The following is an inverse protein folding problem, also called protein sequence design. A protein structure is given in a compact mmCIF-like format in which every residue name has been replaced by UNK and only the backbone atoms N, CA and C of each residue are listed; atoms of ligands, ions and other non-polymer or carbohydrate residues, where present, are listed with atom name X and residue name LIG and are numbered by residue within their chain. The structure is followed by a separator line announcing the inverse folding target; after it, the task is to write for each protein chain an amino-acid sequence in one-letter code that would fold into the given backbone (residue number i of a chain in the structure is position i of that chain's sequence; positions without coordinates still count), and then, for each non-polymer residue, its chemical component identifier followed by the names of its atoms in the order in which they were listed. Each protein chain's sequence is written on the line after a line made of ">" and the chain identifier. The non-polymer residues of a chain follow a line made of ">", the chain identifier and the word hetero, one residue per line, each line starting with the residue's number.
data_IF_622481300942
#
_entry.id   IF_622481300942
#
_cell.length_a   1.000
_cell.length_b   1.000
_cell.length_c   1.000
_cell.angle_alpha   90.00
_cell.angle_beta   90.00
_cell.angle_gamma   90.00
#
_symmetry.space_group_name_H-M   'P 1'
#
loop_
_entity.id
_entity.type
_entity.pdbx_description
1 polymer ?
#
# COMPACT_ATOMS: atom_id res chain seq x y z
N UNK A 1 -10.73 -7.50 56.08
CA UNK A 1 -11.42 -6.68 54.80
C UNK A 1 -9.97 -6.06 53.99
N UNK A 2 -9.50 -4.98 54.40
CA UNK A 2 -8.82 -4.07 54.03
C UNK A 2 -7.43 -5.28 53.22
N UNK A 3 -6.93 -6.23 53.75
CA UNK A 3 -5.99 -7.01 52.80
C UNK A 3 -6.02 -7.94 51.88
N UNK A 4 -7.62 -8.07 51.72
CA UNK A 4 -8.20 -9.17 50.57
C UNK A 4 -8.39 -8.11 48.77
N UNK A 5 -8.36 -6.57 48.98
CA UNK A 5 -8.43 -5.21 48.36
C UNK A 5 -7.15 -5.33 47.83
N UNK A 6 -6.32 -5.03 48.46
CA UNK A 6 -4.57 -4.64 47.81
C UNK A 6 -4.00 -5.99 46.90
N UNK A 7 -4.40 -7.22 47.57
CA UNK A 7 -3.78 -8.52 46.62
C UNK A 7 -4.86 -8.51 45.09
N UNK A 8 -5.79 -7.86 45.20
CA UNK A 8 -6.38 -7.99 44.07
C UNK A 8 -5.93 -6.96 43.21
N UNK A 9 -6.00 -5.03 44.10
CA UNK A 9 -5.59 -4.25 42.77
C UNK A 9 -4.07 -4.63 42.78
N UNK A 10 -3.20 -5.52 42.95
CA UNK A 10 -1.89 -5.89 42.87
C UNK A 10 -1.61 -6.66 41.41
N UNK A 11 -3.08 -7.94 41.72
CA UNK A 11 -2.81 -8.81 40.85
C UNK A 11 -3.15 -7.97 38.62
N UNK A 12 -4.67 -6.75 39.37
CA UNK A 12 -4.86 -6.18 38.00
C UNK A 12 -3.70 -5.65 37.26
N UNK A 13 -3.11 -5.11 38.13
CA UNK A 13 -1.84 -4.15 37.77
C UNK A 13 -0.70 -5.00 37.15
N UNK A 14 -0.20 -6.62 37.43
CA UNK A 14 0.30 -6.96 37.26
C UNK A 14 -0.18 -8.07 35.77
N UNK A 15 -1.52 -7.66 35.80
CA UNK A 15 -2.09 -8.45 34.62
C UNK A 15 -2.00 -7.35 33.31
N UNK A 16 -1.97 -5.99 33.61
CA UNK A 16 -1.95 -4.88 32.51
C UNK A 16 -0.32 -4.54 31.88
N UNK A 17 0.44 -4.96 32.66
CA UNK A 17 1.88 -4.66 32.62
C UNK A 17 2.25 -6.33 31.63
N UNK A 18 1.74 -7.13 31.92
CA UNK A 18 1.94 -8.11 31.32
C UNK A 18 1.38 -8.15 29.51
N UNK A 19 0.41 -7.36 29.55
CA UNK A 19 -0.21 -6.98 28.67
C UNK A 19 0.51 -5.96 27.15
N UNK A 20 1.29 -5.13 28.13
CA UNK A 20 1.73 -4.04 27.57
C UNK A 20 3.21 -4.62 27.33
N UNK A 21 3.65 -5.94 27.56
CA UNK A 21 4.95 -6.51 27.63
C UNK A 21 4.86 -7.58 26.41
N UNK A 22 3.78 -7.78 26.16
CA UNK A 22 3.06 -8.78 24.71
C UNK A 22 3.51 -7.61 23.48
N UNK A 23 3.33 -6.52 23.93
CA UNK A 23 2.58 -5.97 22.65
C UNK A 23 3.83 -5.54 21.77
N UNK A 24 4.92 -5.12 22.75
CA UNK A 24 6.29 -4.69 22.43
C UNK A 24 7.22 -4.99 21.44
N UNK A 25 7.23 -6.43 21.16
CA UNK A 25 8.43 -7.12 20.25
C UNK A 25 7.60 -8.24 19.06
N UNK A 26 7.07 -8.07 18.42
CA UNK A 26 6.20 -8.79 17.55
C UNK A 26 7.13 -8.74 16.20
N UNK A 27 8.61 -9.31 16.06
CA UNK A 27 9.20 -9.14 15.15
C UNK A 27 8.48 -9.64 13.65
N UNK A 28 7.76 -9.51 12.85
CA UNK A 28 7.53 -10.27 11.89
C UNK A 28 8.54 -9.77 10.30
N UNK A 29 8.89 -11.13 9.55
CA UNK A 29 9.16 -11.12 8.69
C UNK A 29 8.47 -10.53 7.51
N UNK A 30 8.88 -9.01 6.75
CA UNK A 30 7.94 -8.43 5.61
C UNK A 30 8.04 -9.13 4.30
N UNK A 31 9.47 -10.26 4.07
CA UNK A 31 9.36 -10.26 2.52
C UNK A 31 8.57 -11.48 2.18
N UNK A 32 8.15 -12.02 2.94
CA UNK A 32 6.99 -13.15 2.89
C UNK A 32 5.74 -12.68 1.87
N UNK A 33 5.10 -11.58 2.44
CA UNK A 33 3.86 -10.39 1.92
C UNK A 33 4.55 -9.93 0.54
N UNK A 34 5.86 -10.07 0.26
CA UNK A 34 6.22 -9.75 -1.51
C UNK A 34 5.10 -10.28 -2.76
N UNK A 35 5.42 -8.79 -3.25
CA UNK A 35 4.29 -9.37 -4.29
C UNK A 35 5.24 -8.43 -6.05
N UNK A 36 5.60 -10.07 -6.77
CA UNK A 36 5.58 -9.54 -8.17
C UNK A 36 4.65 -9.96 -9.04
N UNK A 37 3.60 -9.08 -9.44
CA UNK A 37 3.06 -9.69 -10.25
C UNK A 37 3.40 -9.66 -12.01
N UNK A 38 3.30 -10.82 -12.48
CA UNK A 38 3.45 -10.71 -14.11
C UNK A 38 2.30 -9.98 -14.65
N UNK A 39 2.08 -9.19 -14.96
CA UNK A 39 1.30 -7.46 -15.64
C UNK A 39 0.46 -8.13 -16.83
N UNK A 40 -0.39 -8.88 -16.04
CA UNK A 40 -1.63 -8.87 -17.21
C UNK A 40 -2.73 -8.45 -17.56
N UNK A 41 -3.23 -7.98 -18.30
CA UNK A 41 -3.74 -6.90 -18.14
C UNK A 41 -5.48 -7.48 -18.28
N UNK A 42 -5.45 -9.14 -19.16
CA UNK A 42 -6.76 -9.67 -19.58
C UNK A 42 -6.74 -10.50 -18.31
N UNK A 43 -5.82 -10.60 -16.81
CA UNK A 43 -6.36 -11.47 -15.54
C UNK A 43 -7.61 -10.87 -15.57
N UNK A 44 -8.19 -11.83 -14.84
CA UNK A 44 -9.94 -11.63 -13.93
C UNK A 44 -9.90 -10.97 -12.34
N UNK A 45 -8.35 -10.96 -11.69
CA UNK A 45 -8.67 -10.25 -10.57
C UNK A 45 -8.47 -8.78 -10.58
N UNK A 46 -9.50 -7.96 -11.31
CA UNK A 46 -9.11 -6.29 -10.62
C UNK A 46 -10.29 -5.87 -9.34
N UNK A 47 -9.49 -5.15 -8.86
CA UNK A 47 -10.58 -4.17 -8.00
C UNK A 47 -10.62 -3.16 -8.31
N UNK A 48 -11.74 -2.21 -7.85
CA UNK A 48 -12.66 -1.16 -8.08
C UNK A 48 -12.69 -0.53 -6.60
N UNK A 49 -12.52 0.90 -6.88
CA UNK A 49 -13.56 1.99 -6.23
C UNK A 49 -14.85 2.64 -6.84
N UNK A 50 -15.86 3.19 -6.39
CA UNK A 50 -16.50 4.30 -6.73
C UNK A 50 -15.85 5.44 -6.34
N UNK A 51 -15.54 6.33 -7.60
CA UNK A 51 -15.50 7.40 -7.10
C UNK A 51 -16.38 8.75 -7.87
N UNK A 52 -17.32 9.49 -7.41
CA UNK A 52 -18.38 10.44 -8.29
C UNK A 52 -19.17 9.68 -8.93
N UNK A 53 -19.84 8.08 -8.65
CA UNK A 53 -20.96 7.55 -9.12
C UNK A 53 -20.16 6.63 -10.73
N UNK A 54 -18.71 6.75 -11.22
CA UNK A 54 -18.07 5.83 -11.93
C UNK A 54 -17.52 4.83 -10.95
N UNK A 55 -16.67 3.77 -11.29
CA UNK A 55 -16.22 2.55 -11.75
C UNK A 55 -14.94 2.79 -12.00
N UNK A 56 -14.25 2.67 -10.80
CA UNK A 56 -12.87 3.20 -11.09
C UNK A 56 -11.95 1.79 -10.74
N UNK A 57 -11.75 0.84 -12.11
CA UNK A 57 -10.91 -0.26 -11.62
C UNK A 57 -9.10 -0.21 -11.51
N UNK A 58 -8.49 -0.95 -10.78
CA UNK A 58 -7.25 -0.62 -10.37
C UNK A 58 -6.56 -2.00 -9.95
N UNK A 59 -5.44 -2.20 -10.12
CA UNK A 59 -4.95 -3.96 -10.20
C UNK A 59 -3.14 -3.64 -9.12
N UNK A 60 -3.05 -4.05 -8.04
CA UNK A 60 -1.76 -4.16 -7.69
C UNK A 60 -0.86 -4.45 -8.28
N UNK A 61 0.24 -4.38 -8.99
CA UNK A 61 1.15 -4.93 -9.77
C UNK A 61 2.37 -5.44 -9.52
N UNK A 62 3.05 -4.50 -8.58
CA UNK A 62 4.17 -4.73 -7.30
C UNK A 62 3.75 -4.44 -5.73
N UNK A 63 3.70 -5.46 -5.24
CA UNK A 63 4.87 -4.55 -3.55
C UNK A 63 5.77 -5.39 -3.09
N UNK A 64 6.22 -4.31 -2.51
CA UNK A 64 7.85 -4.48 -1.77
C UNK A 64 7.60 -3.47 -0.35
N UNK A 65 8.15 -4.54 0.77
CA UNK A 65 8.54 -4.16 2.36
C UNK A 65 9.84 -2.79 1.67
N UNK A 66 8.66 -1.89 3.11
CA UNK A 66 10.08 -0.86 3.00
C UNK A 66 11.48 -1.32 4.23
N UNK A 67 10.58 -2.22 4.77
CA UNK A 67 12.06 -2.80 5.73
C UNK A 67 11.34 -4.09 5.93
N UNK A 68 12.64 -4.78 5.58
CA UNK A 68 12.51 -6.42 5.56
C UNK A 68 12.27 -7.11 6.88
N UNK A 69 12.24 -6.43 8.13
CA UNK A 69 11.69 -6.83 9.20
C UNK A 69 10.28 -5.67 9.75
N UNK A 70 9.60 -6.01 10.90
CA UNK A 70 8.60 -4.93 11.41
C UNK A 70 8.88 -5.27 12.96
N UNK A 71 9.09 -4.04 14.10
CA UNK A 71 9.56 -4.26 14.84
C UNK A 71 8.84 -4.05 16.12
N UNK A 72 7.11 -4.19 15.39
CA UNK A 72 5.75 -3.78 15.92
C UNK A 72 4.44 -4.48 15.18
N UNK A 73 5.37 -5.84 14.42
CA UNK A 73 4.27 -6.75 13.53
C UNK A 73 3.60 -6.01 12.44
N UNK A 74 3.80 -4.70 12.15
CA UNK A 74 3.20 -3.98 11.28
C UNK A 74 4.13 -4.07 10.02
N UNK A 75 4.10 -4.84 8.87
CA UNK A 75 4.88 -4.55 7.74
C UNK A 75 4.16 -3.25 6.94
N UNK A 76 5.28 -2.47 6.52
CA UNK A 76 5.14 -1.05 5.70
C UNK A 76 5.55 -1.28 4.10
N UNK A 77 4.80 -1.14 3.47
CA UNK A 77 5.12 -1.40 1.68
C UNK A 77 4.98 -0.35 1.22
N UNK A 78 5.76 -0.60 -0.46
CA UNK A 78 5.61 0.60 -1.38
C UNK A 78 4.86 -0.04 -2.22
N UNK A 79 4.36 0.54 -3.39
CA UNK A 79 3.79 -0.37 -4.59
C UNK A 79 4.04 -0.05 -5.78
N UNK A 80 3.28 -0.71 -6.92
CA UNK A 80 3.02 0.34 -8.33
C UNK A 80 2.01 -0.47 -8.45
N UNK A 81 1.06 0.30 -9.01
CA UNK A 81 -0.57 -0.56 -9.37
C UNK A 81 -0.72 0.35 -10.43
N UNK A 82 -1.78 -0.49 -11.44
CA UNK A 82 -2.38 -0.44 -12.66
C UNK A 82 -3.93 0.42 -12.72
N UNK A 83 -4.22 1.69 -12.78
CA UNK A 83 -5.38 2.33 -12.72
C UNK A 83 -5.45 2.53 -14.37
N UNK A 84 -6.66 1.77 -15.29
CA UNK A 84 -6.95 2.19 -16.45
C UNK A 84 -7.97 3.41 -16.85
N UNK A 85 -7.08 4.44 -16.42
CA UNK A 85 -8.25 6.24 -16.41
C UNK A 85 -7.21 6.74 -17.66
N UNK A 86 -7.86 7.47 -18.75
CA UNK A 86 -6.96 8.44 -18.90
C UNK A 86 -6.38 10.01 -18.00
N UNK A 87 -5.51 9.96 -18.07
CA UNK A 87 -5.49 11.15 -17.02
C UNK A 87 -6.12 12.62 -17.69
N UNK A 88 -5.94 12.79 -19.05
CA UNK A 88 -6.67 13.60 -19.39
C UNK A 88 -8.25 14.15 -19.64
N UNK A 89 -8.86 13.39 -18.96
CA UNK A 89 -10.26 12.97 -18.42
C UNK A 89 -10.24 13.68 -17.13
N UNK A 90 -9.56 13.64 -16.20
CA UNK A 90 -9.35 14.11 -14.82
C UNK A 90 -8.65 15.17 -14.31
N UNK A 91 -9.39 15.77 -13.33
CA UNK A 91 -8.29 17.28 -12.58
C UNK A 91 -7.58 16.77 -11.55
N UNK A 92 -6.14 17.52 -11.90
CA UNK A 92 -4.81 16.91 -11.12
C UNK A 92 -5.77 16.60 -9.50
N UNK A 93 -6.85 17.33 -8.93
CA UNK A 93 -7.33 17.17 -7.87
C UNK A 93 -8.01 15.48 -7.41
N UNK A 94 -8.67 15.41 -8.61
CA UNK A 94 -9.33 14.47 -8.75
C UNK A 94 -8.89 13.07 -8.87
N UNK A 95 -7.36 12.97 -9.81
CA UNK A 95 -6.46 12.13 -9.72
C UNK A 95 -6.17 12.08 -8.17
N UNK A 96 -5.86 12.96 -7.48
CA UNK A 96 -5.18 12.46 -6.07
C UNK A 96 -6.47 12.14 -4.75
N UNK A 97 -7.59 12.63 -5.36
CA UNK A 97 -8.61 11.40 -4.23
C UNK A 97 -8.91 9.90 -4.91
N UNK A 98 -8.89 9.82 -5.86
CA UNK A 98 -8.99 8.77 -6.52
C UNK A 98 -7.86 7.52 -6.00
N UNK A 99 -6.76 8.14 -6.09
CA UNK A 99 -4.70 7.60 -5.62
C UNK A 99 -5.26 7.16 -4.10
N UNK A 100 -6.20 8.29 -3.61
CA UNK A 100 -6.01 8.34 -2.04
C UNK A 100 -6.32 7.10 -1.29
N UNK A 101 -7.97 6.80 -1.72
CA UNK A 101 -9.22 6.45 -1.90
C UNK A 101 -8.87 4.85 -2.07
N UNK A 102 -7.65 4.19 -3.54
CA UNK A 102 -7.20 3.42 -3.80
C UNK A 102 -6.59 3.39 -2.30
N UNK A 103 -5.62 3.81 -1.74
CA UNK A 103 -5.04 3.76 -0.40
C UNK A 103 -5.06 3.62 0.64
N UNK A 104 -6.80 4.09 0.69
CA UNK A 104 -7.12 3.33 1.89
C UNK A 104 -7.32 1.89 2.17
N UNK A 105 -7.46 1.20 0.88
CA UNK A 105 -8.08 0.24 0.70
C UNK A 105 -6.31 -1.07 0.74
N UNK A 106 -5.40 -0.41 0.14
CA UNK A 106 -4.25 -0.58 -0.04
C UNK A 106 -3.42 -0.89 1.15
N UNK A 107 -3.52 0.62 1.74
CA UNK A 107 -2.45 0.54 3.29
C UNK A 107 -0.67 1.15 2.75
N UNK A 108 -0.53 1.25 1.12
CA UNK A 108 0.85 1.83 1.00
C UNK A 108 1.53 2.81 1.63
N UNK A 109 3.36 3.10 2.20
CA UNK A 109 3.04 4.12 2.35
C UNK A 109 3.66 5.07 1.12
N UNK A 110 3.86 4.18 0.14
CA UNK A 110 3.93 5.04 -1.19
C UNK A 110 3.73 3.88 -2.56
N UNK A 111 3.29 4.85 -3.63
CA UNK A 111 3.16 3.51 -4.60
C UNK A 111 2.67 4.93 -6.07
N UNK A 112 3.68 4.44 -7.18
CA UNK A 112 3.42 5.04 -8.52
C UNK A 112 2.08 4.45 -8.91
N UNK A 113 0.98 5.06 -9.66
CA UNK A 113 -0.03 4.56 -10.72
C UNK A 113 0.69 4.83 -12.25
N UNK A 114 0.14 3.98 -13.20
CA UNK A 114 0.59 4.01 -14.40
C UNK A 114 -0.88 3.21 -15.11
N UNK A 115 -1.36 3.75 -16.16
CA UNK A 115 -2.72 3.88 -17.00
C UNK A 115 -2.40 1.91 -17.51
N UNK A 116 -1.30 1.53 -17.71
CA UNK A 116 -1.13 0.42 -18.20
C UNK A 116 -0.19 -0.63 -17.70
N UNK A 117 -0.21 -1.72 -18.20
CA UNK A 117 0.70 -2.78 -17.65
C UNK A 117 2.28 -2.69 -18.69
N UNK A 118 2.21 -2.29 -19.50
CA UNK A 118 3.38 -1.99 -20.45
C UNK A 118 3.99 -1.07 -19.66
N UNK A 119 3.52 0.01 -19.43
CA UNK A 119 4.36 1.43 -18.90
C UNK A 119 5.07 0.88 -17.54
N UNK A 120 4.15 -0.29 -16.41
CA UNK A 120 4.92 -0.92 -15.17
C UNK A 120 6.23 -1.68 -15.43
N UNK A 121 6.23 -2.42 -16.79
CA UNK A 121 7.28 -3.29 -17.37
C UNK A 121 8.38 -2.58 -18.09
N UNK A 122 8.04 -1.06 -18.47
CA UNK A 122 9.26 -0.61 -19.17
C UNK A 122 9.81 0.30 -17.54
N UNK A 123 9.15 0.74 -16.66
CA UNK A 123 9.47 1.36 -15.87
C UNK A 123 10.15 0.64 -14.52
N UNK A 124 10.35 -0.55 -14.30
CA UNK A 124 10.99 -1.63 -13.80
C UNK A 124 12.46 -2.39 -14.91
N UNK A 125 12.70 -1.50 -15.95
CA UNK A 125 14.26 -1.64 -16.89
C UNK A 125 14.84 -0.69 -16.11
N UNK A 126 16.30 -1.45 -16.24
CA UNK A 126 17.65 -0.40 -15.95
C UNK A 126 17.58 0.53 -16.93
N UNK A 127 17.52 0.33 -18.33
CA UNK A 127 18.19 1.03 -19.27
C UNK A 127 17.29 2.41 -19.28
N UNK A 128 18.03 3.66 -19.46
CA UNK A 128 18.07 4.95 -19.49
C UNK A 128 17.50 5.50 -21.03
N UNK A 129 16.49 5.95 -21.35
CA UNK A 129 16.53 6.45 -23.21
C UNK A 129 15.11 7.07 -23.13
N UNK A 130 15.50 8.22 -23.91
CA UNK A 130 14.48 9.29 -24.13
C UNK A 130 12.75 9.22 -23.73
N UNK A 131 12.82 8.33 -24.90
CA UNK A 131 11.35 7.65 -25.61
C UNK A 131 11.16 7.11 -24.31
N UNK A 132 11.53 6.42 -23.44
CA UNK A 132 10.94 5.48 -22.25
C UNK A 132 10.97 6.76 -21.27
N UNK A 133 11.53 7.55 -20.96
CA UNK A 133 10.96 8.86 -19.91
C UNK A 133 9.77 9.16 -20.38
N UNK A 134 9.68 9.34 -22.17
CA UNK A 134 7.97 9.88 -22.40
C UNK A 134 7.20 9.09 -22.56
N UNK A 135 7.08 7.87 -22.59
CA UNK A 135 6.23 6.97 -22.66
C UNK A 135 6.21 6.83 -20.96
N UNK A 136 6.95 6.86 -20.02
CA UNK A 136 6.37 6.69 -18.68
C UNK A 136 5.87 8.01 -18.18
N UNK A 137 6.15 9.14 -18.86
CA UNK A 137 5.66 10.12 -18.77
C UNK A 137 3.89 10.19 -19.21
N UNK A 138 3.41 10.03 -20.15
CA UNK A 138 2.84 9.86 -20.57
C UNK A 138 1.50 8.74 -20.21
N UNK A 139 2.04 7.58 -19.39
CA UNK A 139 1.02 6.36 -19.14
C UNK A 139 0.91 6.78 -17.37
N UNK A 140 2.03 7.89 -16.73
CA UNK A 140 1.84 7.74 -15.34
C UNK A 140 0.91 8.62 -15.08
N UNK A 141 -0.51 8.32 -14.29
CA UNK A 141 -1.51 8.65 -13.60
C UNK A 141 -1.05 9.58 -12.52
N UNK A 142 0.06 9.11 -11.69
CA UNK A 142 0.16 10.02 -10.73
C UNK A 142 0.93 8.78 -9.69
N UNK A 143 1.09 9.68 -8.21
CA UNK A 143 1.38 8.98 -6.73
C UNK A 143 1.11 9.11 -6.08
N UNK A 144 1.16 8.47 -4.76
CA UNK A 144 0.55 8.53 -3.89
C UNK A 144 1.40 8.68 -2.61
N UNK A 145 1.62 9.75 -1.32
CA UNK A 145 2.40 9.16 -0.55
C UNK A 145 1.89 9.73 0.55
N UNK A 146 2.02 8.75 1.87
CA UNK A 146 1.16 8.38 3.14
C UNK A 146 2.08 10.05 3.73
N UNK A 147 1.19 10.74 4.27
CA UNK A 147 1.79 12.02 5.18
C UNK A 147 2.12 11.83 6.43
#
# INVERSE_FOLDING_TARGET
>A
MYFAIKMKVQLTIFFFLLIISNANSQERDCREDYLIIDCNEESVSWSYIVYKGEKINYKVAYRSPVVSRAINGKCKFYGKIIVPINRSEYKKKDVKNILKTINEELDFEYFIAYSTCEAIRVSMTAYHHKLKTKFLKDNQIGFYKKE
#
